data_IF_266319852126
#
_entry.id   IF_266319852126
#
_cell.length_a   1.000
_cell.length_b   1.000
_cell.length_c   1.000
_cell.angle_alpha   90.00
_cell.angle_beta   90.00
_cell.angle_gamma   90.00
#
_symmetry.space_group_name_H-M   'P 1'
#
loop_
_entity.id
_entity.type
_entity.pdbx_description
1 polymer ?
#
# COMPACT_ATOMS: atom_id res chain seq x y z
N UNK A 1 18.83 -8.16 -19.28
CA UNK A 1 18.29 -7.07 -19.90
C UNK A 1 17.60 -6.45 -19.15
N UNK A 2 17.09 -4.91 -19.31
CA UNK A 2 15.86 -4.56 -18.89
C UNK A 2 14.83 -4.25 -19.54
N UNK A 3 13.65 -4.60 -18.43
CA UNK A 3 12.19 -4.86 -18.82
C UNK A 3 11.20 -3.39 -18.63
N UNK A 4 10.10 -3.68 -19.61
CA UNK A 4 9.17 -2.32 -19.54
C UNK A 4 8.30 -3.24 -19.16
N UNK A 5 7.28 -2.77 -17.84
CA UNK A 5 6.05 -2.95 -17.60
C UNK A 5 5.23 -2.04 -17.51
N UNK A 6 3.88 -1.77 -18.59
CA UNK A 6 2.96 -1.24 -19.03
C UNK A 6 1.90 -1.23 -17.52
N UNK A 7 1.73 -0.10 -16.90
CA UNK A 7 0.68 0.32 -16.23
C UNK A 7 -0.67 -0.80 -15.99
N UNK A 8 -1.71 -0.69 -17.59
CA UNK A 8 -2.57 -1.65 -17.59
C UNK A 8 -2.41 -2.62 -17.63
N UNK A 9 -0.69 -3.19 -17.76
CA UNK A 9 -1.03 -4.92 -17.83
C UNK A 9 -0.63 -5.33 -16.54
N UNK A 10 -0.75 -4.53 -15.30
CA UNK A 10 -0.36 -4.73 -13.78
C UNK A 10 -2.16 -5.55 -13.40
N UNK A 11 -1.98 -6.77 -12.57
CA UNK A 11 -2.54 -7.43 -12.29
C UNK A 11 -3.55 -6.35 -11.35
N UNK A 12 -4.79 -6.57 -11.17
CA UNK A 12 -5.86 -5.53 -10.31
C UNK A 12 -6.46 -6.79 -9.59
N UNK A 13 -6.23 -6.35 -7.90
CA UNK A 13 -6.57 -6.84 -6.84
C UNK A 13 -7.73 -6.33 -6.69
N UNK A 14 -8.98 -6.75 -6.42
CA UNK A 14 -10.13 -5.93 -6.04
C UNK A 14 -10.31 -6.12 -4.23
N UNK A 15 -9.91 -5.45 -3.23
CA UNK A 15 -9.84 -6.49 -1.90
C UNK A 15 -10.69 -4.96 -1.34
N UNK A 16 -11.45 -5.81 -0.33
CA UNK A 16 -12.12 -4.66 0.45
C UNK A 16 -11.89 -3.47 0.73
N UNK A 17 -12.21 -2.30 0.39
CA UNK A 17 -11.97 -0.95 0.60
C UNK A 17 -10.82 -0.58 -0.02
N UNK A 18 -10.25 -0.89 -1.37
CA UNK A 18 -9.07 -1.06 -2.09
C UNK A 18 -9.14 -2.04 -2.66
N UNK A 19 -7.86 -0.97 -4.37
CA UNK A 19 -7.44 -1.88 -4.99
C UNK A 19 -6.08 -2.25 -4.91
N UNK A 20 -5.00 -3.07 -5.02
CA UNK A 20 -4.08 -3.52 -4.99
C UNK A 20 -3.48 -3.82 -6.71
N UNK A 21 -2.82 -2.65 -7.27
CA UNK A 21 -1.84 -2.99 -8.93
C UNK A 21 -0.67 -3.76 -8.17
N UNK A 22 -0.54 -4.81 -9.11
CA UNK A 22 0.55 -6.02 -8.54
C UNK A 22 1.55 -4.93 -9.88
N UNK A 23 2.36 -4.05 -10.10
CA UNK A 23 3.30 -3.30 -10.39
C UNK A 23 4.20 -4.46 -10.95
N UNK A 24 5.11 -4.83 -10.06
CA UNK A 24 6.04 -5.50 -10.20
C UNK A 24 6.51 -6.73 -8.73
N UNK A 25 6.66 -8.42 -9.48
CA UNK A 25 6.74 -8.83 -8.07
C UNK A 25 7.56 -10.31 -8.61
N UNK A 26 7.81 -11.20 -8.18
CA UNK A 26 7.86 -12.17 -8.52
C UNK A 26 7.37 -13.15 -9.53
N UNK A 27 7.51 -13.84 -10.55
CA UNK A 27 6.93 -14.23 -11.29
C UNK A 27 6.05 -12.99 -11.84
N UNK A 28 6.17 -11.66 -12.12
CA UNK A 28 5.93 -10.48 -12.96
C UNK A 28 7.06 -9.57 -12.71
N UNK A 29 7.63 -10.13 -13.65
CA UNK A 29 8.98 -9.09 -14.10
C UNK A 29 10.11 -8.90 -13.01
N UNK A 30 9.97 -9.23 -12.20
CA UNK A 30 11.31 -9.17 -10.91
C UNK A 30 11.51 -10.10 -9.98
N UNK A 31 12.65 -10.30 -9.49
CA UNK A 31 12.84 -11.56 -8.52
C UNK A 31 13.24 -11.38 -7.89
N UNK A 32 13.65 -10.02 -6.79
CA UNK A 32 13.87 -9.50 -5.54
C UNK A 32 13.36 -8.25 -5.19
N UNK A 33 12.53 -7.77 -5.71
CA UNK A 33 11.67 -6.45 -5.42
C UNK A 33 9.94 -6.73 -5.62
N UNK A 34 9.46 -5.99 -4.87
CA UNK A 34 7.79 -6.02 -5.14
C UNK A 34 7.10 -4.59 -5.17
N UNK A 35 6.21 -4.36 -5.60
CA UNK A 35 6.30 -3.07 -6.27
C UNK A 35 4.54 -3.17 -6.45
N UNK A 36 3.87 -2.21 -5.65
CA UNK A 36 2.12 -2.30 -5.26
C UNK A 36 1.77 -0.95 -5.35
N UNK A 37 1.03 -0.37 -6.43
CA UNK A 37 -0.07 0.72 -6.44
C UNK A 37 -1.17 0.02 -5.25
N UNK A 38 -1.71 0.94 -4.73
CA UNK A 38 -2.64 0.50 -3.68
C UNK A 38 -3.60 2.27 -3.87
N UNK A 39 -4.40 1.91 -4.30
CA UNK A 39 -5.98 3.17 -3.89
C UNK A 39 -6.74 2.10 -2.83
N UNK A 40 -6.79 3.02 -1.66
CA UNK A 40 -7.92 3.29 -0.74
C UNK A 40 -8.96 4.42 -0.75
N UNK A 41 -10.12 3.41 -0.75
CA UNK A 41 -11.45 4.39 -0.57
C UNK A 41 -11.72 5.14 0.77
N UNK A 42 -12.38 6.20 0.73
CA UNK A 42 -12.10 7.11 1.62
C UNK A 42 -13.02 5.92 3.13
N UNK A 43 -12.78 6.26 4.20
CA UNK A 43 -12.97 5.35 5.17
C UNK A 43 -14.76 5.34 5.22
N UNK A 44 -15.56 6.59 5.10
CA UNK A 44 -16.99 6.62 5.38
C UNK A 44 -17.31 5.82 4.10
N UNK A 45 -16.69 5.71 2.86
CA UNK A 45 -17.76 4.43 2.14
C UNK A 45 -16.78 2.76 2.13
N UNK A 46 -16.76 2.59 3.21
CA UNK A 46 -16.20 1.40 2.90
C UNK A 46 -17.27 0.55 3.95
N UNK A 47 -17.79 -0.07 3.66
CA UNK A 47 -18.17 -1.20 4.34
C UNK A 47 -18.04 -1.99 5.67
N UNK A 48 -16.74 -2.17 5.53
CA UNK A 48 -15.95 -3.10 7.19
C UNK A 48 -14.86 -2.73 7.07
N UNK A 49 -14.81 -2.32 8.20
CA UNK A 49 -13.37 -2.03 9.06
C UNK A 49 -12.25 -2.89 8.66
N UNK A 50 -11.29 -2.51 8.15
CA UNK A 50 -10.06 -3.53 7.33
C UNK A 50 -9.18 -3.50 8.86
N UNK A 51 -8.55 -4.92 9.09
CA UNK A 51 -7.98 -5.03 10.00
C UNK A 51 -6.35 -4.96 9.69
N UNK A 52 -5.82 -4.64 10.58
CA UNK A 52 -4.42 -4.62 10.97
C UNK A 52 -3.16 -6.13 9.99
N UNK A 53 -2.77 -5.73 9.56
CA UNK A 53 -1.52 -6.70 9.02
C UNK A 53 -0.13 -7.15 9.13
N UNK A 54 0.52 -7.59 9.08
CA UNK A 54 1.73 -7.75 8.77
C UNK A 54 2.58 -8.51 8.32
N UNK A 55 3.60 -8.28 7.99
CA UNK A 55 5.13 -9.17 7.40
C UNK A 55 5.96 -9.53 8.13
N UNK A 56 6.28 -10.74 7.89
CA UNK A 56 7.01 -11.40 8.83
C UNK A 56 8.53 -11.23 8.99
N UNK A 57 9.11 -10.84 7.22
CA UNK A 57 10.47 -11.31 7.51
C UNK A 57 10.97 -9.87 6.47
N UNK A 58 10.05 -8.76 6.05
CA UNK A 58 10.57 -7.41 5.30
C UNK A 58 10.37 -6.30 5.92
N UNK A 59 10.90 -5.49 5.64
CA UNK A 59 10.30 -3.95 5.83
C UNK A 59 9.42 -3.75 4.69
N UNK A 60 8.40 -2.81 5.07
CA UNK A 60 7.69 -2.51 3.25
C UNK A 60 7.83 -0.95 3.50
N UNK A 61 8.03 -0.50 2.44
CA UNK A 61 7.88 1.02 2.44
C UNK A 61 6.42 1.42 1.47
N UNK A 62 5.77 2.94 2.28
CA UNK A 62 4.55 3.14 2.11
C UNK A 62 4.92 4.47 1.85
N UNK A 63 4.96 5.09 0.41
CA UNK A 63 4.64 6.45 0.19
C UNK A 63 3.56 6.56 -0.33
N UNK A 64 3.41 8.26 -0.21
CA UNK A 64 2.08 8.28 -0.71
C UNK A 64 2.01 9.37 -1.85
N UNK A 65 1.27 9.07 -2.91
CA UNK A 65 0.96 9.88 -4.07
C UNK A 65 -0.01 10.73 -4.32
N UNK A 66 -1.12 10.22 -3.47
CA UNK A 66 -2.13 11.28 -3.62
C UNK A 66 -3.25 10.98 -2.46
N UNK A 67 -3.98 12.33 -2.05
CA UNK A 67 -5.15 11.97 -0.60
C UNK A 67 -4.17 11.74 0.27
N UNK A 68 -4.87 11.88 1.73
CA UNK A 68 -4.63 11.38 2.74
C UNK A 68 -4.96 10.64 4.06
N UNK A 69 -4.15 10.34 5.00
CA UNK A 69 -4.36 9.11 5.41
C UNK A 69 -3.51 8.83 6.85
N UNK A 70 -3.86 7.49 7.67
CA UNK A 70 -3.48 7.57 8.98
C UNK A 70 -2.65 5.76 8.99
N UNK A 71 -1.57 5.80 8.67
CA UNK A 71 -1.65 4.36 9.23
C UNK A 71 -1.84 3.74 10.98
N UNK A 72 -2.40 3.05 10.97
CA UNK A 72 -2.22 2.78 12.40
C UNK A 72 -1.47 1.24 12.86
N UNK A 73 -0.46 1.47 13.76
CA UNK A 73 0.42 0.78 13.80
C UNK A 73 0.47 -0.03 15.64
N UNK A 74 1.53 -0.72 15.91
CA UNK A 74 1.32 -1.45 17.27
C UNK A 74 2.24 -0.12 17.65
N UNK A 75 3.37 1.02 17.42
CA UNK A 75 3.96 1.47 17.64
C UNK A 75 3.03 3.28 17.84
N UNK A 76 1.93 3.64 17.19
CA UNK A 76 1.48 4.52 17.26
C UNK A 76 0.29 4.78 15.79
N UNK A 77 0.09 5.93 15.77
CA UNK A 77 -0.18 6.47 14.78
C UNK A 77 0.29 7.73 13.79
N UNK A 78 0.39 7.21 12.74
CA UNK A 78 1.24 8.14 11.85
C UNK A 78 0.56 8.91 10.52
N UNK A 79 0.04 9.91 10.76
CA UNK A 79 -0.42 10.72 9.87
C UNK A 79 0.37 10.83 8.45
N UNK A 80 -0.33 10.74 7.32
CA UNK A 80 0.00 10.86 5.80
C UNK A 80 -0.43 11.93 4.70
N UNK A 81 0.43 12.60 4.65
CA UNK A 81 0.01 13.45 3.42
C UNK A 81 1.30 13.14 1.97
N UNK A 82 0.75 13.43 1.01
CA UNK A 82 1.91 13.77 -0.39
C UNK A 82 3.02 13.97 -0.24
N UNK A 83 3.82 13.04 -0.31
CA UNK A 83 5.17 12.78 -0.30
C UNK A 83 5.67 12.40 0.96
N UNK A 84 4.60 11.47 2.04
CA UNK A 84 5.74 11.34 3.16
C UNK A 84 5.84 9.83 3.05
N UNK A 85 6.61 9.73 3.12
CA UNK A 85 7.38 8.14 3.59
C UNK A 85 7.20 7.63 4.60
N UNK A 86 6.62 6.11 4.90
CA UNK A 86 6.42 5.30 6.35
C UNK A 86 7.01 3.90 5.85
N UNK A 87 8.17 3.63 6.51
CA UNK A 87 8.87 2.30 6.43
C UNK A 87 8.61 1.53 8.07
N UNK A 88 7.72 0.34 7.03
CA UNK A 88 7.21 -0.72 8.48
C UNK A 88 8.25 -1.81 8.55
N UNK A 89 8.97 -1.80 9.78
CA UNK A 89 9.48 -2.99 10.12
C UNK A 89 8.91 -4.70 9.80
N UNK A 90 9.37 -5.28 9.83
CA UNK A 90 9.01 -6.60 9.77
C UNK A 90 8.01 -6.88 11.41
N UNK A 91 7.29 -7.50 11.43
CA UNK A 91 6.60 -8.12 12.63
C UNK A 91 5.28 -7.13 13.30
N UNK A 92 5.64 -5.90 12.78
CA UNK A 92 4.86 -4.61 13.06
C UNK A 92 3.33 -4.81 12.33
N UNK A 93 1.97 -4.80 13.26
CA UNK A 93 0.67 -4.95 12.82
C UNK A 93 0.70 -3.29 12.25
N UNK A 94 0.04 -3.17 11.26
CA UNK A 94 -0.72 -1.60 10.59
C UNK A 94 -1.58 -2.07 9.70
N UNK A 95 -2.52 -1.08 9.63
CA UNK A 95 -3.54 -1.02 8.87
C UNK A 95 -3.79 0.60 8.17
N UNK A 96 -3.68 1.10 7.16
CA UNK A 96 -3.72 2.47 6.73
C UNK A 96 -4.96 2.34 6.15
N UNK A 97 -5.56 3.62 6.34
CA UNK A 97 -7.16 4.40 6.40
C UNK A 97 -6.96 5.37 5.82
N UNK A 98 -7.87 5.46 4.71
CA UNK A 98 -8.15 6.82 4.10
C UNK A 98 -8.79 8.14 4.92
N UNK A 99 -8.52 8.94 5.92
CA UNK A 99 -9.28 10.03 6.68
C UNK A 99 -9.55 10.84 5.41
N UNK A 100 -9.32 11.47 3.96
CA UNK A 100 -9.83 11.94 3.27
C UNK A 100 -10.98 11.58 2.75
N UNK A 101 -11.51 12.30 1.83
CA UNK A 101 -12.71 12.46 0.72
C UNK A 101 -12.44 11.45 -0.42
N UNK A 102 -11.72 11.70 -0.66
CA UNK A 102 -10.88 11.03 -2.22
C UNK A 102 -9.94 9.98 -2.17
N UNK A 103 -9.58 9.54 -3.08
CA UNK A 103 -8.92 8.32 -3.10
C UNK A 103 -7.59 8.39 -2.21
N UNK A 104 -7.21 7.39 -1.55
CA UNK A 104 -5.34 7.99 -1.43
C UNK A 104 -4.99 6.69 -2.06
N UNK A 105 -3.73 7.19 -2.52
CA UNK A 105 -3.13 6.24 -3.58
C UNK A 105 -2.10 6.05 -2.79
N UNK A 106 -1.53 5.23 -2.64
CA UNK A 106 0.05 4.95 -2.25
C UNK A 106 1.17 3.79 -3.03
N UNK A 107 1.93 4.11 -3.22
CA UNK A 107 3.08 3.74 -3.33
C UNK A 107 3.70 2.51 -1.84
N UNK A 108 3.65 1.60 -2.65
CA UNK A 108 4.02 0.20 -1.04
C UNK A 108 5.03 -0.48 -2.43
N UNK A 109 6.42 -0.67 -1.86
CA UNK A 109 7.67 -1.49 -2.15
C UNK A 109 8.08 -2.44 -1.34
N UNK A 110 8.59 -3.27 -1.51
CA UNK A 110 9.82 -4.23 -0.35
C UNK A 110 10.15 -5.28 -1.50
N UNK A 111 11.24 -5.89 -0.80
CA UNK A 111 12.30 -7.04 -1.09
C UNK A 111 11.44 -8.38 -1.48
#
# INVERSE_FOLDING_TARGET
MAQKIKAGNAERLLLPGRVSHQIASAGAGADNICVRLVEIEPEHQQLFKRNRHYHPDVEECIYVLEGEGCTYADTGEYSMSVGDTLIMPPHEHHVTRNTGRSILKLLCFFP
#
